data_IF_898433860899
#
_entry.id   IF_898433860899
#
_cell.length_a   1.000
_cell.length_b   1.000
_cell.length_c   1.000
_cell.angle_alpha   90.00
_cell.angle_beta   90.00
_cell.angle_gamma   90.00
#
_symmetry.space_group_name_H-M   'P 1'
#
loop_
_entity.id
_entity.type
_entity.pdbx_description
1 polymer ?
#
# COMPACT_ATOMS: atom_id res chain seq x y z
N UNK A 1 66.61 -4.08 -32.93
CA UNK A 1 66.20 -3.96 -34.15
C UNK A 1 64.58 -3.35 -33.40
N UNK A 2 64.36 -2.07 -32.86
CA UNK A 2 63.85 -0.82 -33.32
C UNK A 2 62.52 -0.95 -34.65
N UNK A 3 61.17 -0.55 -34.62
CA UNK A 3 61.14 0.59 -33.93
C UNK A 3 59.29 0.48 -34.44
N UNK A 4 58.26 0.48 -34.15
CA UNK A 4 57.96 1.97 -33.36
C UNK A 4 57.67 2.83 -34.62
N UNK A 5 56.11 2.54 -34.78
CA UNK A 5 55.68 3.96 -35.45
C UNK A 5 53.71 4.12 -35.28
N UNK A 6 53.58 5.46 -34.79
CA UNK A 6 52.66 5.90 -34.88
C UNK A 6 52.61 7.11 -35.44
N UNK A 7 50.87 7.26 -36.26
CA UNK A 7 50.78 8.96 -35.96
C UNK A 7 49.03 8.79 -35.73
N UNK A 8 48.39 9.65 -35.18
CA UNK A 8 48.31 10.67 -35.16
C UNK A 8 47.39 11.70 -35.55
N UNK A 9 46.55 11.91 -35.77
CA UNK A 9 45.64 13.19 -36.30
C UNK A 9 44.20 13.18 -35.51
N UNK A 10 44.83 14.55 -34.69
CA UNK A 10 43.66 15.48 -33.43
C UNK A 10 42.82 16.09 -34.89
N UNK A 11 42.20 16.65 -35.32
CA UNK A 11 41.40 17.66 -35.71
C UNK A 11 39.60 17.78 -35.34
N UNK A 12 39.77 18.71 -34.70
CA UNK A 12 39.12 19.31 -34.04
C UNK A 12 38.40 20.42 -35.21
N UNK A 13 37.11 20.65 -35.93
CA UNK A 13 36.54 21.66 -36.49
C UNK A 13 35.65 22.09 -35.96
N UNK A 14 35.21 23.35 -35.26
CA UNK A 14 34.09 24.19 -34.18
C UNK A 14 33.22 25.27 -35.28
N UNK A 15 31.76 24.96 -35.58
CA UNK A 15 30.77 25.82 -35.35
C UNK A 15 30.62 25.76 -36.94
N UNK A 16 29.58 26.71 -37.36
CA UNK A 16 27.68 27.07 -37.41
C UNK A 16 26.73 26.57 -37.81
N UNK A 17 25.78 26.18 -37.68
CA UNK A 17 24.50 26.86 -37.71
C UNK A 17 23.19 26.82 -38.76
N UNK A 18 21.99 26.82 -37.93
CA UNK A 18 20.82 26.82 -38.61
C UNK A 18 20.18 26.70 -39.63
N UNK A 19 19.81 25.89 -39.95
CA UNK A 19 18.25 26.48 -40.77
C UNK A 19 17.26 25.91 -40.06
N UNK A 20 15.87 26.80 -39.73
CA UNK A 20 14.60 26.22 -39.01
C UNK A 20 13.41 26.05 -40.01
N UNK A 21 12.30 24.91 -39.73
CA UNK A 21 11.56 25.03 -40.01
C UNK A 21 11.16 23.57 -39.52
N UNK A 22 9.93 23.57 -38.46
CA UNK A 22 9.01 24.50 -38.06
C UNK A 22 7.34 23.58 -38.82
N UNK A 23 7.18 22.81 -37.93
CA UNK A 23 5.65 22.50 -37.84
C UNK A 23 5.13 21.87 -36.49
N UNK A 24 4.34 22.46 -36.00
CA UNK A 24 3.76 22.21 -34.25
C UNK A 24 2.71 21.27 -33.85
N UNK A 25 2.22 21.00 -32.64
CA UNK A 25 1.06 20.33 -32.23
C UNK A 25 0.57 19.24 -32.23
N UNK A 26 1.01 18.23 -31.02
CA UNK A 26 -0.28 18.03 -30.63
C UNK A 26 1.02 17.62 -28.89
N UNK A 27 0.70 18.60 -28.32
CA UNK A 27 0.78 18.57 -26.65
C UNK A 27 -0.48 17.60 -26.54
N UNK A 28 -0.79 16.57 -26.01
CA UNK A 28 -1.41 15.63 -25.18
C UNK A 28 -1.07 16.31 -24.04
N UNK A 29 -1.97 17.24 -23.31
CA UNK A 29 -1.91 17.85 -22.01
C UNK A 29 -1.93 16.65 -20.92
N UNK A 30 -1.14 16.06 -20.58
CA UNK A 30 -0.74 15.62 -18.96
C UNK A 30 -0.61 16.75 -17.83
N UNK A 31 -1.71 17.27 -17.57
CA UNK A 31 -1.91 18.01 -16.90
C UNK A 31 -3.19 17.12 -15.74
N UNK A 32 -2.26 16.36 -14.84
CA UNK A 32 -3.10 15.75 -13.85
C UNK A 32 -1.81 14.68 -13.10
N UNK A 33 -1.30 15.11 -12.82
CA UNK A 33 0.02 14.36 -11.76
C UNK A 33 1.06 14.98 -10.76
N UNK A 34 0.64 16.21 -10.11
CA UNK A 34 1.48 17.06 -9.15
C UNK A 34 1.02 17.68 -8.20
N UNK A 35 0.18 16.94 -7.22
CA UNK A 35 0.12 17.72 -5.81
C UNK A 35 -0.71 16.08 -4.78
N UNK A 36 0.48 15.81 -4.28
CA UNK A 36 -0.19 14.67 -3.12
C UNK A 36 0.65 14.23 -2.50
N UNK A 37 2.28 14.20 -2.99
CA UNK A 37 3.01 13.55 -2.17
C UNK A 37 4.01 14.21 -0.84
N UNK A 38 3.89 15.83 -1.39
CA UNK A 38 4.43 16.54 -0.58
C UNK A 38 4.13 17.28 0.90
N UNK A 39 2.81 16.97 1.14
CA UNK A 39 1.96 17.23 2.35
C UNK A 39 2.20 16.53 3.06
N UNK A 40 2.52 15.09 3.09
CA UNK A 40 2.64 14.10 4.34
C UNK A 40 4.40 14.10 4.37
N UNK A 41 4.95 13.79 4.16
CA UNK A 41 6.67 13.93 4.22
C UNK A 41 6.57 15.32 5.28
N UNK A 42 6.31 16.53 5.04
CA UNK A 42 6.69 17.50 5.72
C UNK A 42 5.56 17.49 7.00
N UNK A 43 4.85 16.80 7.21
CA UNK A 43 3.35 16.88 8.18
C UNK A 43 4.46 15.83 9.10
N UNK A 44 4.93 14.34 8.51
CA UNK A 44 5.62 13.54 9.37
C UNK A 44 6.81 13.98 10.04
N UNK A 45 7.45 15.07 9.09
CA UNK A 45 8.78 15.87 9.84
C UNK A 45 8.61 16.53 10.64
N UNK A 46 7.27 17.51 10.93
CA UNK A 46 7.25 18.31 11.82
C UNK A 46 6.32 17.80 12.84
N UNK A 47 5.94 15.97 13.07
CA UNK A 47 5.64 15.20 14.12
C UNK A 47 6.79 14.53 14.56
N UNK A 48 7.98 14.36 13.54
CA UNK A 48 8.80 13.79 14.73
C UNK A 48 9.62 14.96 15.09
N UNK A 49 10.02 16.06 14.76
CA UNK A 49 10.47 17.13 15.40
C UNK A 49 9.57 17.37 17.09
N UNK A 50 8.12 17.18 17.00
CA UNK A 50 7.80 17.45 18.19
C UNK A 50 7.62 15.68 18.96
N UNK A 51 7.91 15.09 18.73
CA UNK A 51 8.31 13.47 19.15
C UNK A 51 9.55 13.66 19.75
N UNK A 52 10.45 14.20 19.07
CA UNK A 52 11.71 14.36 19.61
C UNK A 52 11.57 15.63 20.85
N UNK A 53 11.17 16.47 20.38
CA UNK A 53 10.60 17.58 22.10
C UNK A 53 10.16 17.05 23.44
N UNK A 54 8.62 16.26 22.75
CA UNK A 54 7.93 15.77 24.02
C UNK A 54 9.34 14.69 24.46
N UNK A 55 9.59 13.76 23.94
CA UNK A 55 10.73 12.51 24.56
C UNK A 55 11.56 13.60 25.50
N UNK A 56 12.05 14.68 25.34
CA UNK A 56 13.54 15.17 25.44
C UNK A 56 12.76 16.19 26.92
N UNK A 57 11.69 16.61 27.04
CA UNK A 57 10.80 17.09 27.90
C UNK A 57 10.14 16.12 28.98
N UNK A 58 10.00 14.65 28.38
CA UNK A 58 9.44 13.78 29.23
C UNK A 58 10.60 13.00 30.16
N UNK A 59 11.94 12.93 29.66
CA UNK A 59 12.89 12.76 30.44
C UNK A 59 13.09 13.73 31.07
N UNK A 60 12.89 15.18 30.70
CA UNK A 60 13.26 16.16 31.86
C UNK A 60 12.22 15.46 33.16
N UNK A 61 10.91 16.09 32.64
CA UNK A 61 10.12 15.54 33.71
C UNK A 61 10.58 14.40 34.70
N UNK A 62 10.57 12.95 34.20
CA UNK A 62 11.08 12.32 34.98
C UNK A 62 12.42 12.37 35.54
N UNK A 63 13.57 13.06 35.45
CA UNK A 63 14.78 13.26 35.80
C UNK A 63 14.74 14.50 36.83
N UNK A 64 14.09 15.53 36.80
CA UNK A 64 13.41 16.77 37.58
C UNK A 64 12.64 16.58 39.00
N UNK A 65 11.89 15.46 38.46
CA UNK A 65 11.02 14.88 39.45
C UNK A 65 12.18 14.13 41.00
N UNK A 66 13.26 14.13 40.59
CA UNK A 66 14.13 13.47 41.70
C UNK A 66 15.07 14.26 42.55
N UNK A 67 14.17 15.70 42.87
CA UNK A 67 14.93 16.78 42.84
C UNK A 67 14.19 17.04 44.82
N UNK A 68 14.19 16.67 46.41
CA UNK A 68 14.01 16.71 47.42
C UNK A 68 15.28 17.81 47.62
N UNK A 69 14.44 18.92 47.93
CA UNK A 69 15.15 19.65 48.68
C UNK A 69 14.40 21.22 48.77
N UNK A 70 13.57 21.98 49.35
CA UNK A 70 12.70 23.06 49.27
C UNK A 70 11.51 23.07 49.76
N UNK A 71 10.99 23.37 50.76
CA UNK A 71 9.55 22.96 51.71
C UNK A 71 8.88 24.50 50.99
N UNK A 72 7.55 24.30 49.97
CA UNK A 72 6.91 25.54 49.76
C UNK A 72 5.79 25.13 51.24
N UNK A 73 5.52 25.23 52.28
CA UNK A 73 4.32 25.21 53.59
C UNK A 73 3.42 25.87 52.68
N UNK A 74 3.04 24.60 52.48
CA UNK A 74 1.17 24.58 52.08
C UNK A 74 0.10 23.65 52.98
N UNK A 75 -0.07 23.66 54.25
CA UNK A 75 -1.12 23.17 55.00
C UNK A 75 -2.59 23.62 54.37
N UNK A 76 -2.88 22.57 53.66
CA UNK A 76 -4.58 22.31 53.55
C UNK A 76 -4.52 21.87 52.09
N UNK A 77 -5.25 20.45 51.61
CA UNK A 77 -5.07 20.02 50.21
C UNK A 77 -5.91 19.16 50.09
N UNK A 78 -6.97 18.13 50.75
CA UNK A 78 -7.38 17.06 50.79
C UNK A 78 -8.70 16.98 49.81
N UNK A 79 -8.91 18.42 49.37
CA UNK A 79 -9.72 18.34 47.89
C UNK A 79 -9.53 18.54 46.54
N UNK A 80 -8.37 18.97 46.37
CA UNK A 80 -7.61 19.41 44.79
C UNK A 80 -7.30 17.81 44.18
N UNK A 81 -6.97 16.72 44.45
CA UNK A 81 -6.64 15.35 44.05
C UNK A 81 -7.98 14.59 44.40
N UNK A 82 -8.96 14.94 44.86
CA UNK A 82 -10.27 14.10 44.74
C UNK A 82 -10.43 14.99 43.51
N UNK A 83 -10.85 16.35 43.14
CA UNK A 83 -11.54 17.45 42.48
C UNK A 83 -10.80 16.51 40.76
N UNK A 84 -9.42 16.27 40.76
CA UNK A 84 -8.82 15.94 39.86
C UNK A 84 -9.24 14.26 39.13
N UNK A 85 -9.65 13.71 40.27
CA UNK A 85 -10.31 11.92 39.71
C UNK A 85 -10.92 11.80 39.15
N UNK A 86 -12.10 13.17 40.02
CA UNK A 86 -13.75 13.12 39.45
C UNK A 86 -13.57 13.58 38.21
N UNK A 87 -12.48 14.75 37.77
CA UNK A 87 -12.64 14.71 36.78
C UNK A 87 -12.05 13.92 34.94
N UNK A 88 -11.30 12.99 35.92
CA UNK A 88 -10.63 11.63 34.77
C UNK A 88 -11.65 10.92 34.72
N UNK A 89 -12.64 10.68 35.80
CA UNK A 89 -13.69 9.53 35.62
C UNK A 89 -14.95 10.46 34.31
N UNK A 90 -14.90 11.45 34.85
CA UNK A 90 -15.77 12.47 33.43
C UNK A 90 -15.68 11.93 31.92
N UNK A 91 -14.20 12.36 31.88
CA UNK A 91 -13.42 12.28 30.69
C UNK A 91 -13.68 10.76 30.11
N UNK A 92 -13.25 9.82 31.05
CA UNK A 92 -13.42 8.13 30.96
C UNK A 92 -14.80 8.08 30.23
N UNK A 93 -15.44 8.84 31.05
CA UNK A 93 -17.14 8.02 30.69
C UNK A 93 -17.53 8.73 29.03
N UNK A 94 -16.93 10.01 28.76
CA UNK A 94 -17.15 10.81 27.90
C UNK A 94 -16.43 9.68 26.74
N UNK A 95 -15.37 9.68 27.17
CA UNK A 95 -14.71 8.47 26.43
C UNK A 95 -15.28 7.13 25.68
N UNK A 96 -15.80 6.29 26.80
CA UNK A 96 -16.33 5.32 26.45
C UNK A 96 -17.72 5.38 26.09
N UNK A 97 -18.59 6.75 25.96
CA UNK A 97 -19.30 6.81 24.97
C UNK A 97 -19.33 7.33 23.87
N UNK A 98 -18.09 7.49 23.27
CA UNK A 98 -17.68 7.67 21.92
C UNK A 98 -17.38 6.31 21.63
N UNK A 99 -16.71 5.60 22.50
CA UNK A 99 -16.18 4.52 21.86
C UNK A 99 -17.36 3.50 21.32
N UNK A 100 -18.15 3.88 22.34
CA UNK A 100 -19.40 2.67 21.62
C UNK A 100 -20.71 3.61 20.58
N UNK A 101 -20.45 4.81 20.39
CA UNK A 101 -21.24 4.98 19.16
C UNK A 101 -20.21 4.76 17.83
N UNK A 102 -18.92 4.94 17.95
CA UNK A 102 -17.91 4.71 16.94
C UNK A 102 -17.63 3.18 16.89
N UNK A 103 -18.40 2.34 17.36
CA UNK A 103 -18.43 0.55 17.40
C UNK A 103 -19.62 0.39 16.87
N UNK A 104 -20.97 1.15 16.85
CA UNK A 104 -22.21 1.21 17.00
C UNK A 104 -21.84 1.83 14.74
N UNK A 105 -21.37 2.57 14.82
CA UNK A 105 -20.78 3.10 13.76
C UNK A 105 -20.08 2.29 12.58
N UNK A 106 -19.37 1.60 13.11
CA UNK A 106 -18.24 0.76 12.38
C UNK A 106 -19.29 -0.41 12.09
N UNK A 107 -19.88 -0.94 12.89
CA UNK A 107 -21.01 -2.31 12.98
C UNK A 107 -21.78 -1.76 11.93
N UNK A 108 -22.57 -0.79 11.56
CA UNK A 108 -23.37 -0.45 10.53
C UNK A 108 -22.73 -0.07 9.47
N UNK A 109 -21.08 -0.15 9.24
CA UNK A 109 -19.84 0.68 8.26
C UNK A 109 -19.76 -1.04 7.32
N UNK A 110 -20.10 -2.35 8.30
CA UNK A 110 -19.76 -3.67 7.71
C UNK A 110 -20.96 -3.83 7.38
N UNK A 111 -21.81 -3.83 7.99
CA UNK A 111 -22.97 -4.79 7.39
C UNK A 111 -23.39 -4.03 6.02
N UNK A 112 -23.13 -2.73 5.85
CA UNK A 112 -23.31 -1.74 4.49
C UNK A 112 -22.65 -2.86 3.36
N UNK A 113 -20.96 -2.86 3.86
CA UNK A 113 -19.91 -3.58 2.73
C UNK A 113 -20.48 -4.95 2.33
N UNK A 114 -21.01 -5.40 3.66
CA UNK A 114 -21.26 -7.24 3.15
C UNK A 114 -22.51 -6.88 2.55
N UNK A 115 -23.57 -6.36 2.25
CA UNK A 115 -24.42 -6.15 1.44
C UNK A 115 -24.21 -6.10 0.27
N UNK A 116 -23.49 -4.44 0.03
CA UNK A 116 -23.19 -4.43 -1.28
C UNK A 116 -22.13 -5.17 -1.93
N UNK A 117 -21.56 -6.40 -1.28
CA UNK A 117 -20.42 -7.59 -1.93
C UNK A 117 -21.26 -8.52 -1.80
N UNK A 118 -22.50 -9.06 -0.90
CA UNK A 118 -23.71 -9.63 -1.84
C UNK A 118 -24.33 -9.54 -3.35
N UNK A 119 -24.64 -8.05 -3.08
CA UNK A 119 -24.78 -7.90 -4.35
C UNK A 119 -24.30 -7.87 -5.74
N UNK A 120 -22.69 -7.43 -5.50
CA UNK A 120 -21.64 -7.40 -6.42
C UNK A 120 -21.85 -8.34 -6.79
N UNK A 121 -21.75 -9.90 -6.04
CA UNK A 121 -21.30 -11.02 -6.16
C UNK A 121 -23.04 -12.02 -6.97
N UNK A 122 -24.02 -11.38 -6.93
CA UNK A 122 -25.51 -11.60 -7.46
C UNK A 122 -25.62 -11.48 -8.93
N UNK A 123 -25.27 -10.16 -9.08
CA UNK A 123 -24.98 -9.14 -10.18
C UNK A 123 -24.19 -9.80 -11.06
N UNK A 124 -22.54 -9.96 -10.72
CA UNK A 124 -21.37 -10.90 -11.42
C UNK A 124 -22.15 -12.17 -11.93
N UNK A 125 -22.85 -13.15 -10.70
CA UNK A 125 -23.84 -14.71 -11.35
C UNK A 125 -24.58 -14.42 -12.33
N UNK A 126 -25.12 -13.37 -12.25
CA UNK A 126 -26.36 -13.60 -13.38
C UNK A 126 -25.77 -13.06 -15.08
N UNK A 127 -24.94 -12.32 -15.10
CA UNK A 127 -24.29 -11.80 -16.51
C UNK A 127 -23.20 -13.21 -16.23
N UNK A 128 -22.84 -13.50 -15.92
CA UNK A 128 -22.42 -14.91 -16.11
C UNK A 128 -22.93 -16.17 -17.09
N UNK A 129 -24.26 -16.33 -16.03
CA UNK A 129 -25.49 -16.95 -16.39
C UNK A 129 -25.93 -16.82 -17.75
N UNK A 130 -26.04 -15.42 -18.09
CA UNK A 130 -26.36 -15.02 -19.83
C UNK A 130 -25.53 -14.93 -20.33
N UNK A 131 -23.83 -14.95 -19.88
CA UNK A 131 -23.00 -15.01 -21.30
C UNK A 131 -22.72 -16.53 -21.30
N UNK A 132 -23.00 -17.42 -20.91
CA UNK A 132 -22.90 -18.90 -20.77
C UNK A 132 -24.27 -19.62 -21.07
N UNK A 133 -25.89 -18.94 -20.88
CA UNK A 133 -26.56 -19.67 -21.51
C UNK A 133 -27.11 -18.62 -22.78
N UNK A 134 -26.61 -17.41 -22.96
CA UNK A 134 -26.64 -17.18 -24.73
C UNK A 134 -25.70 -17.23 -25.78
N UNK A 135 -25.77 -18.37 -25.92
CA UNK A 135 -25.18 -19.25 -27.65
C UNK A 135 -25.99 -18.74 -28.55
N UNK A 136 -25.89 -17.68 -29.13
CA UNK A 136 -26.56 -16.95 -30.38
C UNK A 136 -27.74 -16.55 -30.24
N UNK A 137 -27.43 -15.39 -30.60
CA UNK A 137 -28.53 -14.52 -31.36
C UNK A 137 -28.15 -12.67 -31.69
N UNK A 138 -27.18 -12.24 -32.94
CA UNK A 138 -26.98 -10.91 -33.20
C UNK A 138 -28.03 -9.76 -33.74
N UNK A 139 -27.63 -8.78 -33.34
CA UNK A 139 -28.35 -7.48 -34.41
C UNK A 139 -29.28 -6.86 -33.39
N UNK A 140 -29.37 -5.31 -33.66
CA UNK A 140 -28.16 -4.20 -34.53
C UNK A 140 -28.42 -3.28 -33.68
N UNK A 141 -27.17 -1.41 -33.78
CA UNK A 141 -27.27 -1.17 -35.63
C UNK A 141 -25.89 -0.50 -34.95
N UNK A 142 -25.28 -0.72 -36.64
CA UNK A 142 -24.45 0.58 -37.04
C UNK A 142 -23.43 0.26 -37.82
N UNK A 143 -23.68 0.16 -39.11
CA UNK A 143 -23.47 -0.31 -40.38
C UNK A 143 -22.75 0.41 -40.93
N UNK A 144 -21.40 0.55 -41.27
CA UNK A 144 -20.68 0.66 -43.00
C UNK A 144 -19.38 0.47 -43.09
N UNK A 145 -19.97 -1.40 -44.23
CA UNK A 145 -19.12 -1.59 -45.31
C UNK A 145 -18.20 -1.92 -45.57
N UNK A 146 -17.66 -2.76 -46.00
CA UNK A 146 -17.24 -3.14 -47.15
C UNK A 146 -15.60 -4.02 -46.97
N UNK A 147 -15.91 -5.37 -47.98
CA UNK A 147 -14.65 -6.17 -47.97
C UNK A 147 -14.16 -7.48 -47.12
N UNK A 148 -14.78 -8.56 -48.17
CA UNK A 148 -14.45 -9.67 -47.65
C UNK A 148 -13.82 -10.33 -49.08
N UNK A 149 -12.52 -10.96 -48.77
CA UNK A 149 -11.90 -11.92 -49.85
C UNK A 149 -11.15 -12.85 -49.09
N UNK A 150 -11.58 -14.02 -48.75
CA UNK A 150 -11.01 -15.46 -49.26
C UNK A 150 -10.05 -16.06 -47.95
N UNK A 151 -9.90 -17.51 -48.16
CA UNK A 151 -8.98 -18.37 -47.00
C UNK A 151 -7.44 -18.23 -47.35
N UNK A 152 -6.92 -19.00 -46.06
CA UNK A 152 -5.64 -19.31 -46.61
C UNK A 152 -5.26 -20.84 -45.55
N UNK A 153 -5.36 -21.98 -45.80
CA UNK A 153 -5.04 -23.28 -45.40
C UNK A 153 -3.55 -22.85 -45.01
N UNK A 154 -3.94 -23.84 -43.87
CA UNK A 154 -2.17 -25.04 -43.79
C UNK A 154 -1.10 -24.88 -43.54
N UNK A 155 -0.27 -26.07 -42.32
CA UNK A 155 1.14 -26.20 -42.26
C UNK A 155 1.87 -25.26 -41.33
N UNK A 156 2.50 -25.89 -40.20
CA UNK A 156 3.61 -25.89 -39.87
C UNK A 156 4.22 -25.29 -38.51
N UNK A 157 4.54 -25.92 -37.44
CA UNK A 157 5.61 -25.99 -36.56
C UNK A 157 5.87 -24.80 -35.87
N UNK A 158 5.68 -25.28 -34.59
CA UNK A 158 5.90 -24.62 -33.38
C UNK A 158 6.26 -26.19 -32.15
N UNK A 159 7.73 -25.88 -31.10
CA UNK A 159 7.79 -27.69 -30.88
C UNK A 159 7.63 -27.21 -29.43
N UNK A 160 7.17 -28.02 -28.51
CA UNK A 160 7.53 -28.40 -27.51
C UNK A 160 8.45 -29.01 -27.59
N UNK A 161 9.64 -28.49 -25.91
CA UNK A 161 9.04 -29.44 -24.87
C UNK A 161 9.62 -28.66 -23.42
N UNK A 162 8.49 -28.80 -22.51
CA UNK A 162 9.45 -28.83 -21.03
C UNK A 162 10.91 -28.88 -20.79
N UNK A 163 11.74 -28.42 -20.58
CA UNK A 163 13.01 -28.41 -19.28
C UNK A 163 12.96 -28.24 -18.09
N UNK A 164 12.84 -29.27 -17.81
CA UNK A 164 13.36 -28.86 -16.16
C UNK A 164 15.16 -28.94 -15.78
N UNK A 165 15.25 -27.97 -15.38
CA UNK A 165 16.65 -27.74 -14.91
C UNK A 165 16.89 -27.45 -13.80
N UNK A 166 17.56 -27.73 -12.83
CA UNK A 166 17.86 -27.17 -11.44
C UNK A 166 19.21 -26.29 -11.33
N UNK A 167 19.26 -25.19 -10.68
CA UNK A 167 20.19 -24.48 -10.04
C UNK A 167 20.49 -24.98 -8.59
N UNK A 168 21.01 -25.70 -7.81
CA UNK A 168 21.74 -25.98 -6.69
C UNK A 168 22.03 -24.59 -6.08
N UNK A 169 21.37 -23.39 -5.21
CA UNK A 169 21.98 -22.67 -4.71
C UNK A 169 20.54 -22.15 -3.42
N UNK A 170 21.03 -22.54 -2.47
CA UNK A 170 19.94 -21.24 -1.17
C UNK A 170 18.56 -22.54 -1.63
N UNK A 171 18.23 -23.29 -0.43
CA UNK A 171 16.97 -23.89 -0.10
C UNK A 171 16.02 -22.41 -0.24
N UNK A 172 15.15 -22.42 -1.02
CA UNK A 172 14.00 -21.28 -0.32
C UNK A 172 13.53 -21.68 0.92
N UNK A 173 13.78 -20.30 2.04
CA UNK A 173 12.98 -20.15 2.76
C UNK A 173 11.29 -20.54 2.09
N UNK A 174 10.63 -21.43 2.75
CA UNK A 174 9.48 -21.50 1.92
C UNK A 174 8.84 -20.44 2.23
N UNK A 175 8.10 -20.18 1.06
CA UNK A 175 7.43 -18.37 1.03
C UNK A 175 5.75 -18.58 1.95
N UNK A 176 5.88 -18.14 3.24
CA UNK A 176 4.49 -18.34 3.80
C UNK A 176 3.52 -17.65 3.37
N UNK A 177 3.98 -16.92 2.52
CA UNK A 177 2.88 -16.17 1.18
C UNK A 177 2.11 -17.72 0.01
N UNK A 178 1.42 -17.68 -0.48
CA UNK A 178 0.70 -18.28 -1.13
C UNK A 178 1.33 -17.58 -2.98
N UNK A 179 1.61 -18.21 -4.13
CA UNK A 179 1.38 -17.88 -5.30
C UNK A 179 0.16 -17.12 -5.90
N UNK A 180 -0.23 -15.68 -6.21
CA UNK A 180 -0.96 -15.03 -7.01
C UNK A 180 -0.92 -13.80 -6.68
N UNK A 181 -1.66 -12.68 -6.96
CA UNK A 181 -1.59 -11.79 -6.91
C UNK A 181 -1.26 -11.09 -5.69
N UNK A 182 -1.05 -9.86 -5.33
CA UNK A 182 -0.91 -9.37 -4.20
C UNK A 182 -2.25 -8.95 -3.11
N UNK A 183 -3.81 -9.20 -3.88
CA UNK A 183 -4.13 -9.03 -2.96
C UNK A 183 -4.96 -10.19 -2.71
N UNK A 184 -4.36 -11.83 -3.30
CA UNK A 184 -4.44 -12.94 -2.54
C UNK A 184 -3.71 -13.49 -1.82
N UNK A 185 -2.16 -12.83 -1.41
CA UNK A 185 -1.24 -12.85 -0.75
C UNK A 185 -1.96 -12.61 0.66
N UNK A 186 -2.37 -10.48 0.34
CA UNK A 186 -2.98 -10.15 1.47
C UNK A 186 -4.23 -10.85 2.17
N UNK A 187 -4.90 -11.26 1.67
CA UNK A 187 -6.57 -11.93 1.85
C UNK A 187 -5.88 -13.29 3.15
N UNK A 188 -5.11 -13.94 2.27
CA UNK A 188 -4.54 -15.27 3.12
C UNK A 188 -3.75 -14.69 4.31
N UNK A 189 -3.25 -13.61 4.51
CA UNK A 189 -2.10 -12.95 5.53
C UNK A 189 -3.92 -13.01 6.66
N UNK A 190 -4.64 -12.13 6.20
CA UNK A 190 -6.21 -11.65 7.12
C UNK A 190 -6.68 -12.71 7.26
N UNK A 191 -6.34 -13.96 7.05
CA UNK A 191 -7.43 -15.01 7.03
C UNK A 191 -6.96 -15.99 8.29
N UNK A 192 -5.02 -15.75 8.19
CA UNK A 192 -4.78 -16.13 9.36
C UNK A 192 -4.77 -15.61 10.58
N UNK A 193 -4.89 -13.92 10.39
CA UNK A 193 -5.26 -13.04 11.68
C UNK A 193 -6.72 -13.42 12.42
N UNK A 194 -7.96 -14.19 11.67
CA UNK A 194 -9.09 -14.32 11.83
C UNK A 194 -9.31 -15.36 12.84
N UNK A 195 -8.19 -16.24 11.79
CA UNK A 195 -7.44 -17.72 13.14
C UNK A 195 -7.03 -17.58 13.90
N UNK A 196 -6.48 -16.18 14.56
CA UNK A 196 -5.61 -16.04 15.66
C UNK A 196 -4.39 -16.93 15.63
N UNK A 197 -3.77 -17.11 14.48
CA UNK A 197 -2.58 -17.39 14.03
C UNK A 197 -1.66 -16.25 14.09
N UNK A 198 -1.71 -15.23 15.16
CA UNK A 198 -0.99 -14.04 15.30
C UNK A 198 0.66 -14.82 14.45
N UNK A 199 1.59 -15.25 15.11
CA UNK A 199 2.75 -15.62 14.13
C UNK A 199 2.71 -15.75 13.26
N UNK A 200 2.12 -16.43 12.23
CA UNK A 200 1.89 -17.07 10.85
C UNK A 200 1.61 -15.85 10.24
N UNK A 201 0.33 -14.86 10.49
CA UNK A 201 0.22 -13.95 10.38
C UNK A 201 0.72 -13.01 9.93
N UNK A 202 1.68 -12.78 11.40
CA UNK A 202 2.99 -11.91 10.90
C UNK A 202 4.19 -12.04 10.22
N UNK A 203 4.17 -13.28 10.11
CA UNK A 203 5.16 -13.60 8.85
C UNK A 203 4.62 -13.28 7.36
N UNK A 204 3.74 -13.47 7.57
CA UNK A 204 3.13 -13.29 5.97
C UNK A 204 2.99 -12.02 5.92
N UNK A 205 2.38 -10.83 6.35
CA UNK A 205 2.99 -9.92 6.26
C UNK A 205 4.19 -9.02 6.05
N UNK A 206 4.95 -9.49 6.83
CA UNK A 206 5.95 -9.32 7.08
C UNK A 206 6.86 -9.53 5.40
N UNK A 207 6.52 -10.88 4.90
CA UNK A 207 6.70 -11.21 3.68
C UNK A 207 6.12 -9.90 2.24
N UNK A 208 5.05 -10.12 2.99
CA UNK A 208 3.73 -9.18 1.85
C UNK A 208 4.73 -8.01 1.95
N UNK A 209 5.09 -6.84 2.45
CA UNK A 209 5.68 -5.71 2.34
C UNK A 209 7.11 -5.87 1.67
N UNK A 210 7.69 -6.76 1.66
CA UNK A 210 8.65 -7.36 1.36
C UNK A 210 9.04 -7.23 -0.27
N UNK A 211 7.73 -8.32 -0.51
CA UNK A 211 7.66 -8.16 -2.07
C UNK A 211 6.47 -7.57 -3.17
N UNK A 212 5.71 -7.12 -1.89
CA UNK A 212 5.16 -5.82 -2.49
C UNK A 212 4.95 -4.49 -1.83
N UNK A 213 6.40 -3.83 -1.62
CA UNK A 213 6.07 -2.13 -0.79
C UNK A 213 5.37 -1.20 -2.05
N UNK A 214 5.33 -0.87 -2.81
CA UNK A 214 4.42 -0.09 -3.12
C UNK A 214 2.95 -0.17 -3.41
N UNK A 215 2.62 -1.53 -3.69
CA UNK A 215 1.26 -1.55 -3.53
C UNK A 215 0.25 -1.17 -2.72
N UNK A 216 -0.73 -0.65 -3.20
CA UNK A 216 -1.72 -0.12 -2.49
C UNK A 216 -2.10 -0.74 -1.29
N UNK A 217 -1.89 -1.98 -1.25
CA UNK A 217 -2.21 -2.48 0.65
C UNK A 217 -1.47 -2.64 0.82
N UNK A 218 0.17 -2.20 0.88
CA UNK A 218 1.14 -1.98 1.65
C UNK A 218 0.91 -1.56 2.91
N UNK A 219 0.38 0.02 2.57
CA UNK A 219 -0.34 0.97 4.21
C UNK A 219 -0.96 -0.23 4.90
N UNK A 220 -2.15 -0.94 4.56
CA UNK A 220 -2.79 -1.73 5.23
C UNK A 220 -2.42 -2.71 6.02
N UNK A 221 -1.15 -3.62 5.26
CA UNK A 221 -0.65 -4.55 5.61
C UNK A 221 0.50 -4.26 6.58
N UNK A 222 1.22 -2.82 6.63
CA UNK A 222 1.88 -2.77 7.39
C UNK A 222 0.89 -1.99 9.66
N UNK A 223 -0.48 -1.77 9.04
CA UNK A 223 -1.23 -1.61 9.82
C UNK A 223 -1.82 -2.99 10.72
N UNK A 224 -2.25 -4.04 10.12
CA UNK A 224 -1.79 -5.18 10.49
C UNK A 224 -1.02 -6.12 11.28
N UNK A 225 0.25 -6.02 10.62
CA UNK A 225 1.69 -6.16 11.25
C UNK A 225 1.74 -6.05 12.61
N UNK A 226 1.60 -4.34 12.33
CA UNK A 226 1.33 -3.38 13.91
C UNK A 226 0.11 -4.53 15.32
N UNK A 227 -0.82 -4.54 14.48
CA UNK A 227 -2.17 -5.26 15.14
C UNK A 227 -1.95 -7.02 15.73
N UNK A 228 -0.38 -7.25 14.80
CA UNK A 228 -0.41 -8.83 15.28
C UNK A 228 0.87 -8.69 16.49
N UNK A 229 1.48 -7.92 16.96
CA UNK A 229 2.11 -7.39 18.36
C UNK A 229 1.44 -7.20 18.67
N UNK A 230 0.27 -6.36 19.13
CA UNK A 230 -0.53 -5.79 19.96
C UNK A 230 -1.53 -7.19 20.55
N UNK A 231 -1.59 -8.13 19.62
CA UNK A 231 -2.54 -9.10 20.15
C UNK A 231 -2.03 -10.06 20.87
N UNK A 232 -0.92 -9.94 21.05
CA UNK A 232 0.57 -11.33 21.74
C UNK A 232 0.80 -10.58 23.13
N UNK A 233 0.57 -8.99 23.69
CA UNK A 233 0.99 -8.66 24.70
C UNK A 233 -0.21 -8.99 26.12
#
# INVERSE_FOLDING_TARGET
MRSGFRPKYTALWTIAVLALAGFPMLAADRAFAQSGGDFDMRAIDNRLDRIEREITDLQRQSYSGGGSTGVPTSLSGGGVGAADAQSRIFELEEQVRRLNGNLEEMGHRIEQVSQEMQRFKADTDLRFQDAQGGGGASAALGEASGGAMAPVDDDGEGPGPATAEGTLGTAPVASVLPQGTPQVQYDFAIDLMKRGQYDQARAAFVEFLQLHPKDTLAGNAQYWLGETYYAQN
#
